data_IF_447470337766
#
_entry.id   IF_447470337766
#
_cell.length_a   1.000
_cell.length_b   1.000
_cell.length_c   1.000
_cell.angle_alpha   90.00
_cell.angle_beta   90.00
_cell.angle_gamma   90.00
#
_symmetry.space_group_name_H-M   'P 1'
#
loop_
_entity.id
_entity.type
_entity.pdbx_description
1 polymer ?
#
# COMPACT_ATOMS: atom_id res chain seq x y z
N UNK A 1 11.54 13.17 17.03
CA UNK A 1 11.03 12.15 16.78
C UNK A 1 9.70 12.65 15.63
N UNK A 2 10.50 12.79 14.91
CA UNK A 2 9.35 12.89 13.66
C UNK A 2 8.63 11.77 13.38
N UNK A 3 7.37 11.72 13.00
CA UNK A 3 6.61 10.34 13.09
C UNK A 3 6.40 10.28 10.84
N UNK A 4 7.48 10.38 10.73
CA UNK A 4 7.51 10.10 9.04
C UNK A 4 7.24 9.42 8.64
N UNK A 5 5.82 9.04 8.94
CA UNK A 5 5.61 7.77 7.66
C UNK A 5 4.97 8.69 7.11
N UNK A 6 5.53 9.25 5.26
CA UNK A 6 4.96 9.86 4.38
C UNK A 6 3.88 9.34 3.46
N UNK A 7 2.68 8.93 4.44
CA UNK A 7 1.75 8.35 3.72
C UNK A 7 0.36 9.85 4.42
N UNK A 8 -0.36 9.94 3.95
CA UNK A 8 -1.89 10.80 4.54
C UNK A 8 -2.43 10.01 5.41
N UNK A 9 -3.13 10.49 6.25
CA UNK A 9 -4.66 9.90 7.19
C UNK A 9 -5.52 9.70 6.56
N UNK A 10 -5.97 10.16 5.64
CA UNK A 10 -7.02 9.93 4.39
C UNK A 10 -7.24 8.64 3.78
N UNK A 11 -5.51 8.01 3.36
CA UNK A 11 -5.26 6.68 2.75
C UNK A 11 -5.05 5.75 3.89
N UNK A 12 -5.18 5.75 5.28
CA UNK A 12 -5.77 5.06 6.47
C UNK A 12 -6.41 4.71 7.02
N UNK A 13 -7.96 4.88 6.18
CA UNK A 13 -9.41 4.92 6.25
C UNK A 13 -10.31 3.68 6.12
N UNK A 14 -11.67 3.18 6.48
CA UNK A 14 -12.27 2.41 5.62
C UNK A 14 -12.39 2.72 4.27
N UNK A 15 -12.76 1.59 3.36
CA UNK A 15 -12.64 1.72 2.01
C UNK A 15 -13.56 2.90 1.53
N UNK A 16 -15.32 3.28 2.19
CA UNK A 16 -16.18 3.72 2.07
C UNK A 16 -15.65 5.51 2.26
N UNK A 17 -14.77 5.75 3.06
CA UNK A 17 -13.78 6.70 3.41
C UNK A 17 -12.20 6.84 3.32
N UNK A 18 -11.64 5.84 2.62
CA UNK A 18 -10.27 6.27 1.72
C UNK A 18 -9.96 7.48 0.79
N UNK A 19 -8.89 7.91 0.46
CA UNK A 19 -8.20 8.39 -0.66
C UNK A 19 -7.49 7.22 -1.12
N UNK A 20 -6.86 7.65 -2.20
CA UNK A 20 -6.80 6.69 -3.29
C UNK A 20 -5.13 7.17 -2.97
N UNK A 21 -4.16 6.15 -2.29
CA UNK A 21 -2.62 6.96 -2.10
C UNK A 21 -1.86 7.03 -3.73
N UNK A 22 -1.20 8.34 -3.40
CA UNK A 22 0.08 8.50 -4.55
C UNK A 22 0.64 7.36 -4.84
N UNK A 23 1.93 6.98 -5.79
CA UNK A 23 2.94 6.88 -6.23
C UNK A 23 3.98 6.40 -5.48
N UNK A 24 4.03 7.99 -4.42
CA UNK A 24 4.89 7.91 -3.13
C UNK A 24 4.52 7.47 -2.08
N UNK A 25 3.12 7.66 -1.86
CA UNK A 25 2.49 6.92 -0.57
C UNK A 25 3.07 5.29 -0.91
N UNK A 26 2.55 4.77 -1.97
CA UNK A 26 3.28 3.44 -2.49
C UNK A 26 4.42 2.83 -2.42
N UNK A 27 4.81 3.66 -2.45
CA UNK A 27 6.84 3.48 -2.51
C UNK A 27 6.96 3.27 -0.75
N UNK A 28 6.36 4.06 0.00
CA UNK A 28 6.47 4.50 1.45
C UNK A 28 5.76 3.19 2.13
N UNK A 29 4.86 2.86 1.77
CA UNK A 29 4.11 1.48 2.49
C UNK A 29 4.87 0.32 2.20
N UNK A 30 5.95 -0.13 1.10
CA UNK A 30 6.51 -0.60 0.49
C UNK A 30 7.73 -0.84 1.78
N UNK A 31 8.41 0.25 1.68
CA UNK A 31 9.99 0.55 2.73
C UNK A 31 9.07 0.52 4.08
N UNK A 32 8.43 0.53 4.42
CA UNK A 32 7.80 0.65 5.59
C UNK A 32 8.12 -0.89 6.07
N UNK A 33 7.12 -1.88 5.05
CA UNK A 33 6.78 -3.12 4.89
C UNK A 33 7.61 -3.89 5.06
N UNK A 34 9.26 -3.13 4.66
CA UNK A 34 10.46 -4.06 4.22
C UNK A 34 10.33 -5.37 2.93
N UNK A 35 9.28 -4.83 2.27
CA UNK A 35 8.93 -5.11 1.13
C UNK A 35 9.49 -4.79 -0.34
N UNK A 36 10.63 -5.91 -0.74
CA UNK A 36 10.68 -5.58 -2.37
C UNK A 36 9.21 -5.40 -3.34
N UNK A 37 9.52 -4.86 -4.27
CA UNK A 37 8.34 -5.11 -5.64
C UNK A 37 7.95 -6.89 -6.13
N UNK A 38 8.82 -7.29 -6.09
CA UNK A 38 8.74 -9.10 -6.17
C UNK A 38 8.18 -9.84 -4.95
N UNK A 39 8.28 -9.50 -3.95
CA UNK A 39 7.95 -9.82 -2.38
C UNK A 39 6.47 -9.75 -1.94
N UNK A 40 6.16 -8.01 -2.43
CA UNK A 40 5.06 -7.83 -2.52
C UNK A 40 4.04 -8.12 -3.66
N UNK A 41 4.40 -8.10 -4.92
CA UNK A 41 3.74 -9.19 -5.82
C UNK A 41 3.44 -10.99 -4.83
N UNK A 42 4.10 -11.26 -4.35
CA UNK A 42 4.03 -12.47 -3.98
C UNK A 42 3.21 -12.62 -2.80
N UNK A 43 3.13 -11.47 -1.83
CA UNK A 43 2.22 -11.65 -0.62
C UNK A 43 1.09 -11.03 -0.60
N UNK A 44 0.75 -10.23 -2.33
CA UNK A 44 -0.71 -9.68 -2.86
C UNK A 44 -1.15 -10.51 -3.65
N UNK A 45 -1.03 -11.94 -4.02
CA UNK A 45 -1.44 -13.03 -5.42
C UNK A 45 -1.23 -12.36 -6.23
N UNK A 46 -0.58 -11.34 -6.27
CA UNK A 46 -0.66 -10.63 -7.73
C UNK A 46 0.21 -11.86 -9.27
N UNK A 47 0.17 -13.00 -9.32
CA UNK A 47 0.93 -14.04 -10.22
C UNK A 47 1.94 -13.62 -11.01
N UNK A 48 2.49 -14.59 -12.28
CA UNK A 48 3.41 -14.30 -12.56
C UNK A 48 4.08 -12.87 -12.83
N UNK A 49 3.09 -11.82 -13.04
CA UNK A 49 3.63 -10.65 -13.97
C UNK A 49 3.44 -9.01 -12.11
N UNK A 50 3.46 -10.02 -11.65
CA UNK A 50 2.66 -9.12 -10.37
C UNK A 50 3.66 -8.07 -9.89
N UNK A 51 4.99 -8.47 -10.33
CA UNK A 51 6.34 -6.85 -9.77
C UNK A 51 5.93 -5.88 -10.98
N UNK A 52 5.18 -6.13 -12.17
CA UNK A 52 5.10 -5.12 -13.00
C UNK A 52 3.96 -4.21 -13.09
N UNK A 53 2.77 -4.72 -11.94
CA UNK A 53 1.24 -4.41 -11.15
C UNK A 53 2.11 -3.48 -9.61
N UNK A 54 3.11 -4.11 -9.69
CA UNK A 54 3.36 -3.16 -7.78
C UNK A 54 3.91 -1.93 -8.84
N UNK A 55 5.25 -1.89 -9.86
CA UNK A 55 5.66 -0.80 -10.43
C UNK A 55 4.48 0.49 -10.74
N UNK A 56 3.55 -0.02 -11.76
CA UNK A 56 2.57 0.77 -12.20
C UNK A 56 1.79 1.10 -11.24
N UNK A 57 1.59 0.81 -9.66
CA UNK A 57 1.33 1.50 -8.63
C UNK A 57 2.20 2.51 -8.05
N UNK A 58 3.57 2.11 -8.18
CA UNK A 58 4.37 3.53 -7.82
C UNK A 58 4.73 4.11 -8.70
N UNK A 59 4.41 3.91 -9.95
CA UNK A 59 4.37 4.82 -11.23
C UNK A 59 3.10 5.58 -11.59
N UNK A 60 2.44 5.26 -10.94
CA UNK A 60 0.67 6.27 -10.92
C UNK A 60 0.18 5.95 -12.27
N UNK A 61 0.61 4.84 -12.92
CA UNK A 61 0.21 4.33 -14.29
C UNK A 61 -1.41 4.02 -14.13
N UNK A 62 -1.37 2.92 -13.20
CA UNK A 62 -2.95 2.08 -12.33
C UNK A 62 -3.18 2.52 -10.84
N UNK A 63 -4.35 2.95 -10.46
CA UNK A 63 -4.43 2.80 -9.19
C UNK A 63 -3.98 1.56 -8.56
N UNK A 64 -3.76 1.18 -7.13
CA UNK A 64 -3.50 -0.17 -6.06
C UNK A 64 -5.10 -0.03 -5.85
N UNK A 65 -5.68 -0.99 -5.44
CA UNK A 65 -6.89 -1.65 -5.33
C UNK A 65 -6.73 -1.58 -3.66
N UNK A 66 -7.58 -1.15 -3.32
CA UNK A 66 -8.36 -1.20 -1.52
C UNK A 66 -7.75 -2.22 -0.67
N UNK A 67 -7.71 -3.52 -1.04
CA UNK A 67 -7.06 -4.87 -0.49
C UNK A 67 -6.55 -4.93 -0.73
N UNK A 68 -5.62 -4.61 -1.77
CA UNK A 68 -3.80 -4.77 -1.65
C UNK A 68 -3.04 -3.53 -0.92
N UNK A 69 -3.36 -2.52 -1.12
CA UNK A 69 -3.35 -1.55 -0.18
C UNK A 69 -3.52 -1.54 1.48
N UNK A 70 -4.80 -2.34 1.90
CA UNK A 70 -4.87 -2.65 3.32
C UNK A 70 -4.21 -3.63 3.75
N UNK A 71 -3.47 -4.47 3.22
CA UNK A 71 -2.83 -5.65 3.51
C UNK A 71 -1.13 -5.08 3.43
N UNK A 72 -0.93 -4.14 2.33
CA UNK A 72 0.36 -3.36 2.65
C UNK A 72 0.31 -2.69 3.87
N UNK A 73 -0.87 -1.87 4.75
CA UNK A 73 -0.87 -1.69 5.31
C UNK A 73 -0.79 -2.55 7.12
N UNK A 74 -1.13 -3.21 6.84
CA UNK A 74 -1.24 -4.44 7.93
C UNK A 74 0.24 -4.85 7.99
N UNK A 75 1.07 -5.10 6.64
CA UNK A 75 2.57 -5.46 6.84
C UNK A 75 3.25 -4.13 7.31
N UNK A 76 3.12 -3.26 6.93
CA UNK A 76 4.01 -1.94 7.43
C UNK A 76 3.60 -1.77 8.74
N UNK A 77 2.63 -2.16 9.87
CA UNK A 77 2.52 -2.26 10.80
C UNK A 77 1.35 -0.77 11.28
N UNK A 78 1.42 -0.47 9.92
CA UNK A 78 -0.12 0.82 10.12
C UNK A 78 -1.34 0.44 10.50
N UNK A 79 -1.29 -0.99 10.82
CA UNK A 79 -3.01 -1.31 11.56
C UNK A 79 -4.03 -2.07 10.42
N UNK A 80 -4.91 -2.72 10.80
CA UNK A 80 -6.17 -2.82 10.18
C UNK A 80 -7.24 -1.80 9.23
N UNK A 81 -6.81 -1.05 8.75
CA UNK A 81 -7.32 0.15 8.10
C UNK A 81 -8.79 0.08 8.02
N UNK A 82 -9.32 -1.39 7.91
CA UNK A 82 -10.90 -1.52 7.18
C UNK A 82 -11.63 -1.77 8.59
N UNK A 83 -10.73 -2.07 9.64
CA UNK A 83 -11.71 -2.13 10.83
C UNK A 83 -11.72 -0.66 11.33
N UNK A 84 -13.74 -0.31 11.52
CA UNK A 84 -13.75 0.58 12.39
C UNK A 84 -12.96 0.17 14.24
N UNK A 85 -12.97 1.30 14.92
CA UNK A 85 -12.22 0.79 15.93
C UNK A 85 -13.68 1.68 16.97
#
# INVERSE_FOLDING_TARGET
MTNDANIRLECLKPAERWAQPSGEEVREVLRLAGLTGGKAAKVLGLGPKGDRTIRRWVGEDTPIPYAAWALLCDYAGLGLIWKEV
#
